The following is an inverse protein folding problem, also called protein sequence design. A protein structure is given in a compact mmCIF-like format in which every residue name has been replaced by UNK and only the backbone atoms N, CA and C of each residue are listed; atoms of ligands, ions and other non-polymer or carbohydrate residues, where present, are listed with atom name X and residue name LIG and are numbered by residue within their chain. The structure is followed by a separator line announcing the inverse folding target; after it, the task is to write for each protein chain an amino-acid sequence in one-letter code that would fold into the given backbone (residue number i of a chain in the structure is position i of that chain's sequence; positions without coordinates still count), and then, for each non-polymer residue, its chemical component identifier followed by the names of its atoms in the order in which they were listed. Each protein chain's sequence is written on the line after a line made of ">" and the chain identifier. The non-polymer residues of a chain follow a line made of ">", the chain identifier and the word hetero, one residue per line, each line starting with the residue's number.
data_IF_553642247822
#
_entry.id   IF_553642247822
#
_cell.length_a   1.000
_cell.length_b   1.000
_cell.length_c   1.000
_cell.angle_alpha   90.00
_cell.angle_beta   90.00
_cell.angle_gamma   90.00
#
_symmetry.space_group_name_H-M   'P 1'
#
loop_
_entity.id
_entity.type
_entity.pdbx_description
1 polymer ?
2 non-polymer ?
3 water ?
#
# COMPACT_ATOMS: atom_id res chain seq x y z
N UNK A 1 15.90 10.43 5.67
CA UNK A 1 14.49 9.97 5.83
C UNK A 1 13.92 9.56 4.48
N UNK A 2 13.13 8.49 4.44
CA UNK A 2 12.42 8.16 3.20
C UNK A 2 11.26 9.14 2.98
N UNK A 3 11.18 9.64 1.76
CA UNK A 3 10.11 10.51 1.33
C UNK A 3 9.06 9.58 0.74
N UNK A 4 7.94 9.39 1.43
CA UNK A 4 7.00 8.31 1.07
C UNK A 4 6.46 8.49 -0.35
N UNK A 5 5.99 9.69 -0.66
CA UNK A 5 5.41 9.95 -1.97
C UNK A 5 6.46 9.80 -3.07
N UNK A 6 7.68 10.24 -2.81
CA UNK A 6 8.78 10.07 -3.76
C UNK A 6 9.14 8.59 -3.96
N UNK A 7 9.15 7.80 -2.89
CA UNK A 7 9.42 6.35 -3.02
C UNK A 7 8.27 5.64 -3.75
N UNK A 8 7.04 6.12 -3.56
CA UNK A 8 5.91 5.60 -4.33
C UNK A 8 6.08 5.84 -5.83
N UNK A 9 6.55 7.03 -6.18
CA UNK A 9 6.82 7.31 -7.59
C UNK A 9 7.90 6.41 -8.19
N UNK A 10 8.89 6.04 -7.38
CA UNK A 10 9.95 5.11 -7.82
C UNK A 10 9.38 3.71 -8.02
N UNK A 11 8.52 3.27 -7.10
CA UNK A 11 7.83 2.00 -7.30
C UNK A 11 7.02 2.03 -8.61
N UNK A 12 6.29 3.12 -8.84
CA UNK A 12 5.46 3.23 -10.03
C UNK A 12 6.33 3.12 -11.28
N UNK A 13 7.52 3.69 -11.20
CA UNK A 13 8.45 3.65 -12.30
C UNK A 13 9.08 2.26 -12.48
N UNK A 14 9.82 1.79 -11.46
CA UNK A 14 10.68 0.62 -11.62
C UNK A 14 10.17 -0.66 -10.93
N UNK A 15 9.18 -0.51 -10.06
CA UNK A 15 8.61 -1.65 -9.33
C UNK A 15 7.29 -2.10 -9.92
N UNK A 16 6.51 -2.79 -9.11
CA UNK A 16 5.17 -3.21 -9.51
C UNK A 16 4.23 -3.02 -8.33
N UNK A 17 3.01 -2.60 -8.62
CA UNK A 17 2.04 -2.33 -7.58
C UNK A 17 0.63 -2.57 -8.10
N UNK A 18 -0.32 -2.65 -7.17
CA UNK A 18 -1.73 -2.59 -7.51
C UNK A 18 -2.46 -1.73 -6.47
N UNK A 19 -3.67 -1.30 -6.82
CA UNK A 19 -4.39 -0.28 -6.03
C UNK A 19 -5.79 -0.74 -5.72
N UNK A 20 -6.23 -0.34 -4.55
CA UNK A 20 -7.63 -0.48 -4.17
C UNK A 20 -7.91 -1.78 -3.44
N UNK A 21 -9.07 -1.80 -2.79
CA UNK A 21 -9.47 -2.92 -1.93
C UNK A 21 -9.46 -4.29 -2.64
N UNK A 22 -10.25 -4.47 -3.71
CA UNK A 22 -10.37 -5.80 -4.32
C UNK A 22 -9.02 -6.38 -4.76
N UNK A 23 -8.23 -5.58 -5.47
CA UNK A 23 -6.98 -6.11 -6.01
C UNK A 23 -5.96 -6.33 -4.89
N UNK A 24 -6.03 -5.51 -3.85
CA UNK A 24 -5.12 -5.66 -2.73
C UNK A 24 -5.45 -6.95 -1.99
N UNK A 25 -6.73 -7.17 -1.74
CA UNK A 25 -7.14 -8.40 -1.06
C UNK A 25 -6.69 -9.63 -1.87
N UNK A 26 -6.87 -9.60 -3.18
CA UNK A 26 -6.36 -10.67 -4.03
C UNK A 26 -4.87 -10.87 -3.82
N UNK A 27 -4.12 -9.76 -3.81
CA UNK A 27 -2.67 -9.86 -3.69
C UNK A 27 -2.25 -10.46 -2.35
N UNK A 28 -3.08 -10.32 -1.33
CA UNK A 28 -2.77 -10.88 0.00
C UNK A 28 -3.13 -12.37 0.11
N UNK A 29 -4.32 -12.71 -0.41
CA UNK A 29 -4.79 -14.09 -0.42
C UNK A 29 -3.88 -14.95 -1.28
N UNK A 30 -3.39 -14.38 -2.38
CA UNK A 30 -2.49 -15.07 -3.31
C UNK A 30 -0.99 -14.96 -3.01
N UNK A 31 -0.62 -14.12 -2.05
CA UNK A 31 0.77 -14.04 -1.57
C UNK A 31 1.72 -13.21 -2.44
N UNK A 32 1.17 -12.38 -3.34
CA UNK A 32 1.96 -11.51 -4.22
C UNK A 32 2.38 -10.17 -3.59
N UNK A 33 1.75 -9.78 -2.49
CA UNK A 33 2.05 -8.50 -1.85
C UNK A 33 3.28 -8.60 -0.96
N UNK A 34 4.09 -7.54 -1.00
CA UNK A 34 5.26 -7.38 -0.14
C UNK A 34 5.01 -6.41 1.03
N UNK A 35 3.94 -5.62 0.91
CA UNK A 35 3.64 -4.53 1.84
C UNK A 35 2.35 -3.89 1.36
N UNK A 36 1.48 -3.54 2.30
CA UNK A 36 0.34 -2.70 1.94
C UNK A 36 0.40 -1.39 2.71
N UNK A 37 -0.06 -0.32 2.05
CA UNK A 37 -0.05 1.03 2.57
C UNK A 37 -1.50 1.49 2.57
N UNK A 38 -2.05 1.66 3.77
CA UNK A 38 -3.49 1.93 3.94
C UNK A 38 -3.72 3.38 4.32
N UNK A 39 -4.63 4.05 3.62
CA UNK A 39 -5.02 5.44 3.92
C UNK A 39 -5.67 5.53 5.28
N UNK A 40 -5.42 6.61 6.00
CA UNK A 40 -6.00 6.74 7.33
C UNK A 40 -7.53 6.66 7.38
N UNK A 41 -8.19 7.17 6.34
CA UNK A 41 -9.64 7.26 6.33
C UNK A 41 -10.32 6.25 5.40
N UNK A 42 -9.63 5.15 5.13
CA UNK A 42 -10.22 4.06 4.45
C UNK A 42 -11.43 3.58 5.23
N UNK A 43 -12.47 3.28 4.48
CA UNK A 43 -13.76 2.90 5.05
C UNK A 43 -13.50 1.78 6.07
N UNK A 44 -13.91 1.99 7.31
CA UNK A 44 -13.52 1.10 8.40
C UNK A 44 -13.66 -0.41 8.16
N UNK A 45 -14.73 -0.84 7.50
CA UNK A 45 -14.91 -2.28 7.27
C UNK A 45 -13.86 -2.77 6.30
N UNK A 46 -13.62 -1.99 5.25
CA UNK A 46 -12.58 -2.35 4.31
C UNK A 46 -11.20 -2.34 4.97
N UNK A 47 -10.96 -1.37 5.85
CA UNK A 47 -9.69 -1.24 6.57
C UNK A 47 -9.45 -2.42 7.46
N UNK A 48 -10.47 -2.80 8.24
CA UNK A 48 -10.41 -4.00 9.05
C UNK A 48 -10.11 -5.26 8.21
N UNK A 49 -10.74 -5.39 7.05
CA UNK A 49 -10.52 -6.55 6.16
C UNK A 49 -9.06 -6.58 5.68
N UNK A 50 -8.57 -5.42 5.25
CA UNK A 50 -7.22 -5.33 4.78
C UNK A 50 -6.21 -5.72 5.84
N UNK A 51 -6.40 -5.18 7.04
CA UNK A 51 -5.52 -5.51 8.17
C UNK A 51 -5.59 -7.01 8.48
N UNK A 52 -6.80 -7.55 8.47
CA UNK A 52 -7.03 -8.98 8.70
C UNK A 52 -6.27 -9.85 7.72
N UNK A 53 -6.43 -9.58 6.43
CA UNK A 53 -5.73 -10.37 5.42
C UNK A 53 -4.20 -10.19 5.42
N UNK A 54 -3.73 -9.00 5.75
CA UNK A 54 -2.29 -8.74 5.90
C UNK A 54 -1.75 -9.59 7.04
N UNK A 55 -2.42 -9.57 8.18
CA UNK A 55 -1.99 -10.41 9.30
C UNK A 55 -2.03 -11.89 8.93
N UNK A 56 -3.09 -12.28 8.24
CA UNK A 56 -3.27 -13.67 7.91
C UNK A 56 -2.15 -14.15 7.01
N UNK A 57 -1.72 -13.30 6.09
CA UNK A 57 -0.70 -13.65 5.11
C UNK A 57 0.73 -13.33 5.56
N UNK A 58 0.87 -12.68 6.71
CA UNK A 58 2.19 -12.26 7.19
C UNK A 58 2.81 -11.13 6.37
N UNK A 59 1.96 -10.27 5.80
CA UNK A 59 2.40 -9.13 5.00
C UNK A 59 2.39 -7.87 5.84
N UNK A 60 3.50 -7.12 5.84
CA UNK A 60 3.54 -5.89 6.59
C UNK A 60 2.54 -4.82 6.11
N UNK A 61 2.07 -4.03 7.07
CA UNK A 61 1.18 -2.89 6.83
C UNK A 61 1.85 -1.59 7.28
N UNK A 62 1.79 -0.56 6.43
CA UNK A 62 2.13 0.80 6.82
C UNK A 62 0.87 1.66 6.76
N UNK A 63 0.62 2.39 7.84
CA UNK A 63 -0.54 3.27 7.94
C UNK A 63 -0.14 4.64 7.44
N UNK A 64 -0.56 4.94 6.22
CA UNK A 64 -0.38 6.26 5.62
C UNK A 64 -1.10 7.28 6.49
N UNK A 65 -0.39 8.34 6.88
CA UNK A 65 -0.98 9.33 7.77
C UNK A 65 -2.04 10.20 7.10
N UNK A 66 -1.99 10.31 5.77
CA UNK A 66 -2.92 11.13 5.04
C UNK A 66 -4.19 10.43 4.63
N UNK A 67 -5.04 11.18 3.96
CA UNK A 67 -6.31 10.66 3.49
C UNK A 67 -6.12 9.87 2.21
N UNK A 68 -7.19 9.16 1.86
CA UNK A 68 -7.36 8.51 0.57
C UNK A 68 -7.20 9.51 -0.58
N UNK A 69 -7.59 10.76 -0.33
CA UNK A 69 -7.40 11.81 -1.32
C UNK A 69 -5.92 12.01 -1.57
N UNK A 70 -5.18 12.18 -0.48
CA UNK A 70 -3.74 12.45 -0.52
C UNK A 70 -2.98 11.25 -1.08
N UNK A 71 -3.42 10.05 -0.71
CA UNK A 71 -2.81 8.82 -1.22
C UNK A 71 -2.98 8.71 -2.74
N UNK A 72 -4.18 9.00 -3.27
CA UNK A 72 -4.36 9.06 -4.71
C UNK A 72 -3.43 10.04 -5.39
N UNK A 73 -3.29 11.22 -4.82
CA UNK A 73 -2.39 12.21 -5.41
C UNK A 73 -0.95 11.66 -5.43
N UNK A 74 -0.54 11.02 -4.33
CA UNK A 74 0.80 10.42 -4.22
C UNK A 74 1.11 9.43 -5.34
N UNK A 75 0.11 8.68 -5.78
CA UNK A 75 0.29 7.66 -6.80
C UNK A 75 -0.12 8.14 -8.21
N UNK A 76 -0.37 9.44 -8.35
CA UNK A 76 -0.68 10.04 -9.64
C UNK A 76 -2.04 9.69 -10.23
N UNK A 77 -3.01 9.40 -9.36
CA UNK A 77 -4.38 9.13 -9.78
C UNK A 77 -5.29 10.31 -9.47
N UNK A 78 -6.32 10.51 -10.29
CA UNK A 78 -7.30 11.58 -10.11
C UNK A 78 -8.44 11.26 -9.15
N UNK A 79 -8.29 10.20 -8.38
CA UNK A 79 -9.38 9.67 -7.58
C UNK A 79 -8.77 9.23 -6.26
N UNK A 80 -9.60 8.99 -5.26
CA UNK A 80 -9.09 8.51 -3.99
C UNK A 80 -8.49 7.12 -4.17
N UNK A 81 -7.50 6.81 -3.34
CA UNK A 81 -6.94 5.46 -3.28
C UNK A 81 -6.91 5.07 -1.79
N UNK A 82 -7.54 3.94 -1.48
CA UNK A 82 -7.67 3.42 -0.11
C UNK A 82 -6.41 2.71 0.35
N UNK A 83 -5.77 2.05 -0.59
CA UNK A 83 -4.67 1.18 -0.28
C UNK A 83 -3.81 0.95 -1.53
N UNK A 84 -2.49 0.86 -1.31
CA UNK A 84 -1.52 0.50 -2.33
C UNK A 84 -0.88 -0.80 -1.89
N UNK A 85 -0.81 -1.74 -2.80
CA UNK A 85 -0.16 -3.01 -2.55
C UNK A 85 1.11 -3.10 -3.38
N UNK A 86 2.25 -3.22 -2.70
CA UNK A 86 3.53 -3.29 -3.35
C UNK A 86 3.79 -4.72 -3.77
N UNK A 87 3.87 -4.95 -5.07
CA UNK A 87 4.14 -6.31 -5.60
C UNK A 87 5.64 -6.51 -5.82
N UNK A 88 6.33 -5.44 -6.22
CA UNK A 88 7.77 -5.46 -6.37
C UNK A 88 8.29 -4.06 -6.06
N UNK A 89 9.30 -3.96 -5.18
CA UNK A 89 9.80 -2.66 -4.71
C UNK A 89 10.59 -1.92 -5.79
N UNK A 90 11.02 -2.63 -6.83
CA UNK A 90 11.84 -2.01 -7.89
C UNK A 90 13.11 -1.43 -7.29
N UNK A 91 13.50 -0.24 -7.75
CA UNK A 91 14.68 0.43 -7.20
C UNK A 91 14.33 1.39 -6.05
N UNK A 92 13.16 1.21 -5.44
CA UNK A 92 12.72 2.06 -4.34
C UNK A 92 13.14 1.51 -2.97
N UNK A 93 12.99 2.36 -1.97
CA UNK A 93 13.20 2.02 -0.56
C UNK A 93 11.84 1.86 0.14
N UNK A 94 10.79 1.63 -0.64
CA UNK A 94 9.44 1.55 -0.07
C UNK A 94 9.31 0.51 1.04
N UNK A 95 10.08 -0.59 0.98
CA UNK A 95 9.90 -1.66 1.97
C UNK A 95 10.34 -1.27 3.37
N UNK A 96 11.13 -0.20 3.49
CA UNK A 96 11.50 0.35 4.78
C UNK A 96 10.27 0.76 5.61
N UNK A 97 9.19 1.12 4.92
CA UNK A 97 7.90 1.43 5.57
C UNK A 97 7.29 0.26 6.38
N UNK A 98 7.78 -0.96 6.16
CA UNK A 98 7.22 -2.14 6.81
C UNK A 98 7.47 -2.17 8.30
N UNK A 99 8.50 -1.45 8.75
CA UNK A 99 8.77 -1.28 10.18
C UNK A 99 9.30 -2.56 10.80
N UNK A 100 9.14 -2.67 12.12
CA UNK A 100 9.72 -3.79 12.85
C UNK A 100 9.04 -5.11 12.51
N UNK A 101 9.78 -6.20 12.58
CA UNK A 101 9.23 -7.51 12.24
C UNK A 101 8.09 -7.95 13.14
X LIG B 1 14.91 -3.95 12.76
X LIG B 1 13.54 -3.75 12.26
X LIG B 1 14.90 -4.92 13.88
X LIG B 1 15.46 -2.64 13.23
X LIG B 1 15.79 -4.46 11.67
#
# INVERSE_FOLDING_TARGET
>A
MVDIAFELRKVIDSGKYTLGYRKTVQSLKMGGSKLIIIARNTRPDRKEDLEYYARLSGTPVYEFEGTNVELGTAVGKPHTVSVVSILDAGESRILALGGKE
>B hetero
1 SO4 S O1 O2 O3 O4
#
